data_IF_125138332499
#
_entry.id   IF_125138332499
#
_cell.length_a   1.000
_cell.length_b   1.000
_cell.length_c   1.000
_cell.angle_alpha   90.00
_cell.angle_beta   90.00
_cell.angle_gamma   90.00
#
_symmetry.space_group_name_H-M   'P 1'
#
loop_
_entity.id
_entity.type
_entity.pdbx_description
1 polymer ?
#
# COMPACT_ATOMS: atom_id res chain seq x y z
N UNK A 1 8.68 -2.66 -0.61
CA UNK A 1 7.98 -1.39 -0.86
C UNK A 1 6.42 -1.81 -0.45
N UNK A 2 6.70 -1.54 0.89
CA UNK A 2 5.20 -1.48 1.69
C UNK A 2 4.46 -0.21 1.21
N UNK A 3 3.36 0.66 2.20
CA UNK A 3 2.62 1.69 1.99
C UNK A 3 2.30 2.19 3.06
N UNK A 4 1.56 2.87 3.56
CA UNK A 4 1.28 3.80 4.76
C UNK A 4 0.48 2.92 5.55
N UNK A 5 -0.41 2.11 5.07
CA UNK A 5 -1.67 1.73 5.77
C UNK A 5 -0.81 0.15 6.68
N UNK A 6 0.18 -0.15 6.32
CA UNK A 6 1.25 -1.51 7.08
C UNK A 6 0.72 -0.92 8.65
N UNK A 7 1.17 0.52 9.04
CA UNK A 7 0.68 0.86 10.30
C UNK A 7 -0.43 0.69 11.06
N UNK A 8 -1.41 0.23 10.15
CA UNK A 8 -2.97 -0.07 10.80
C UNK A 8 -2.93 -2.11 10.45
N UNK A 9 -1.97 -2.35 10.12
CA UNK A 9 -2.26 -4.14 9.08
C UNK A 9 -2.80 -4.09 8.53
N UNK A 10 -3.02 -2.79 7.40
CA UNK A 10 -3.69 -2.63 6.10
C UNK A 10 -3.02 -2.58 5.04
N UNK A 11 -1.93 -2.87 5.23
CA UNK A 11 -0.85 -2.47 3.87
C UNK A 11 -1.09 -3.12 2.70
N UNK A 12 -0.36 -2.88 1.56
CA UNK A 12 0.32 -3.16 0.27
C UNK A 12 1.59 -3.00 0.35
N UNK A 13 2.19 -4.55 -0.18
CA UNK A 13 3.55 -4.79 -0.23
C UNK A 13 4.40 -5.18 -1.46
N UNK A 14 5.35 -5.17 -2.26
CA UNK A 14 6.20 -5.85 -2.92
C UNK A 14 7.42 -6.30 -2.79
N UNK A 15 7.91 -7.45 -3.33
CA UNK A 15 9.35 -7.74 -2.46
C UNK A 15 9.87 -8.31 -3.87
N UNK A 16 11.37 -7.80 -4.11
CA UNK A 16 11.90 -8.54 -5.07
C UNK A 16 13.52 -9.19 -4.31
N UNK A 17 13.80 -10.06 -4.99
CA UNK A 17 14.99 -11.01 -4.62
C UNK A 17 16.09 -10.70 -5.63
N UNK A 18 17.36 -10.48 -5.43
CA UNK A 18 18.50 -10.51 -6.19
C UNK A 18 19.42 -11.71 -6.47
N UNK A 19 20.57 -12.01 -7.09
CA UNK A 19 21.15 -13.11 -7.63
C UNK A 19 21.42 -13.72 -6.13
N UNK A 20 21.69 -12.99 -5.15
CA UNK A 20 22.19 -13.34 -3.54
C UNK A 20 20.83 -14.14 -3.29
N UNK A 21 19.80 -13.62 -3.20
CA UNK A 21 18.31 -14.06 -1.99
C UNK A 21 17.91 -15.16 -2.76
N UNK A 22 17.97 -16.23 -1.94
CA UNK A 22 17.12 -17.76 -2.20
C UNK A 22 15.71 -17.38 -2.08
N UNK A 23 15.13 -18.44 -2.57
CA UNK A 23 13.25 -18.29 -2.84
C UNK A 23 12.93 -18.36 -1.37
N UNK A 24 13.52 -19.17 -0.65
CA UNK A 24 13.23 -19.21 0.80
C UNK A 24 13.46 -18.14 1.61
N UNK A 25 14.60 -17.49 1.41
CA UNK A 25 14.46 -16.14 1.79
C UNK A 25 13.61 -14.89 1.05
N UNK A 26 13.38 -14.91 -0.33
CA UNK A 26 12.40 -13.84 -0.52
C UNK A 26 11.29 -14.60 0.07
N UNK A 27 10.39 -15.51 -0.01
CA UNK A 27 9.17 -16.15 0.67
C UNK A 27 8.80 -15.73 1.85
N UNK A 28 10.15 -16.17 2.72
CA UNK A 28 10.07 -15.43 4.29
C UNK A 28 9.94 -13.89 4.29
N UNK A 29 10.63 -12.83 3.38
CA UNK A 29 9.88 -11.77 3.74
C UNK A 29 8.67 -11.31 3.28
N UNK A 30 8.16 -12.46 2.33
CA UNK A 30 7.01 -11.87 1.66
C UNK A 30 5.54 -12.23 2.44
N UNK A 31 5.78 -13.57 3.15
CA UNK A 31 5.45 -13.93 4.37
C UNK A 31 5.34 -12.45 5.64
N UNK A 32 6.20 -11.89 5.93
CA UNK A 32 6.51 -10.95 6.84
C UNK A 32 5.67 -10.11 6.58
N UNK A 33 5.58 -9.49 5.40
CA UNK A 33 4.50 -8.19 4.77
C UNK A 33 2.90 -8.96 5.08
N UNK A 34 3.24 -10.07 4.59
CA UNK A 34 1.67 -10.62 4.55
C UNK A 34 1.53 -10.47 6.03
N UNK A 35 1.71 -10.31 6.92
CA UNK A 35 1.54 -10.09 8.40
C UNK A 35 0.68 -8.38 8.96
N UNK A 36 1.25 -7.72 7.81
CA UNK A 36 0.72 -5.92 7.66
C UNK A 36 -0.01 -5.68 6.47
N UNK A 37 -0.32 -6.65 5.91
CA UNK A 37 -1.90 -6.59 5.05
C UNK A 37 -1.36 -7.51 3.91
N UNK A 38 -1.41 -6.89 2.05
CA UNK A 38 -1.35 -7.81 1.52
C UNK A 38 0.04 -7.83 1.10
N UNK A 39 0.82 -9.23 0.29
CA UNK A 39 2.39 -8.69 -0.26
C UNK A 39 2.25 -9.70 -1.29
N UNK A 40 3.16 -9.15 -2.84
CA UNK A 40 3.59 -9.72 -3.66
C UNK A 40 4.82 -9.60 -3.92
N UNK A 41 5.17 -10.52 -4.46
CA UNK A 41 6.82 -10.88 -4.97
C UNK A 41 6.56 -10.51 -6.93
N UNK A 42 7.60 -9.38 -6.74
CA UNK A 42 7.19 -8.92 -8.21
C UNK A 42 8.94 -8.24 -8.71
N UNK A 43 9.02 -8.57 -10.31
CA UNK A 43 10.10 -8.11 -10.76
C UNK A 43 10.76 -7.20 -10.55
N UNK A 44 11.91 -6.83 -10.19
CA UNK A 44 12.39 -5.42 -9.91
C UNK A 44 11.67 -4.41 -11.16
N UNK A 45 11.30 -4.35 -11.86
CA UNK A 45 11.05 -3.74 -12.92
C UNK A 45 9.65 -2.86 -12.98
N UNK A 46 9.13 -3.84 -12.22
CA UNK A 46 7.49 -3.64 -11.94
C UNK A 46 7.28 -2.08 -10.60
N UNK A 47 8.43 -2.33 -9.81
CA UNK A 47 8.36 -1.39 -8.88
C UNK A 47 8.04 -0.15 -8.51
N UNK A 48 8.48 0.63 -9.88
CA UNK A 48 7.74 1.76 -10.45
C UNK A 48 6.59 2.28 -10.73
N UNK A 49 5.85 0.95 -11.17
CA UNK A 49 4.59 1.11 -11.69
C UNK A 49 3.75 1.03 -10.38
N UNK A 50 4.44 -0.54 -9.38
CA UNK A 50 3.69 -0.77 -8.42
C UNK A 50 3.45 0.23 -7.42
N UNK A 51 4.75 1.34 -6.94
CA UNK A 51 4.90 2.23 -5.83
C UNK A 51 4.13 3.86 -6.99
N UNK A 52 4.06 4.24 -8.02
CA UNK A 52 2.61 4.47 -8.42
C UNK A 52 0.93 4.20 -8.18
N UNK A 53 0.71 3.03 -8.26
CA UNK A 53 -0.30 2.51 -7.86
C UNK A 53 -0.64 2.31 -6.24
N UNK A 54 0.13 1.13 -5.80
CA UNK A 54 -0.05 0.79 -4.44
C UNK A 54 0.62 2.00 -3.36
N UNK A 55 1.59 2.60 -3.36
CA UNK A 55 2.52 3.11 -3.27
C UNK A 55 1.54 4.87 -2.28
N UNK A 56 0.82 5.26 -3.72
CA UNK A 56 0.23 6.72 -4.13
C UNK A 56 -1.16 6.48 -3.65
N UNK A 57 -2.14 5.44 -3.86
CA UNK A 57 -3.29 5.55 -3.97
C UNK A 57 -3.83 5.59 -2.59
N UNK A 58 -3.04 5.37 -1.27
CA UNK A 58 -3.99 6.07 0.02
C UNK A 58 -4.10 7.30 0.35
N UNK A 59 -3.40 8.21 -1.00
CA UNK A 59 -3.37 9.84 -0.74
C UNK A 59 -4.56 10.25 -1.64
N UNK A 60 -4.68 9.22 -3.16
CA UNK A 60 -6.09 9.58 -3.77
C UNK A 60 -7.14 9.19 -3.09
N UNK A 61 -7.27 7.89 -1.90
CA UNK A 61 -8.32 7.42 -1.91
C UNK A 61 -8.73 8.76 -0.06
N UNK A 62 -7.43 9.35 -0.01
CA UNK A 62 -7.81 10.33 1.17
C UNK A 62 -8.65 11.51 0.94
N UNK A 63 -8.11 12.12 -0.35
CA UNK A 63 -8.31 13.59 -1.18
C UNK A 63 -9.97 13.14 -1.09
N UNK A 64 -10.01 11.91 -2.30
CA UNK A 64 -11.62 11.63 -2.31
C UNK A 64 -12.77 11.61 -1.17
N UNK A 65 -12.08 10.82 0.11
CA UNK A 65 -12.59 10.84 1.24
C UNK A 65 -12.97 12.54 2.15
N UNK A 66 -11.67 13.16 1.82
CA UNK A 66 -11.88 14.63 2.19
C UNK A 66 -13.12 15.31 1.50
N UNK A 67 -13.04 15.37 0.06
CA UNK A 67 -13.44 16.09 -1.13
C UNK A 67 -15.55 15.82 -0.04
N UNK A 68 -15.58 14.51 -0.24
CA UNK A 68 -16.86 14.16 -0.06
C UNK A 68 -17.45 14.88 0.96
N UNK A 69 -16.50 14.92 2.66
CA UNK A 69 -16.74 15.17 3.59
C UNK A 69 -17.01 16.54 3.91
N UNK A 70 -15.89 17.36 3.21
CA UNK A 70 -16.34 18.74 2.90
C UNK A 70 -17.55 19.69 1.46
N UNK A 71 -17.84 18.50 0.98
CA UNK A 71 -19.16 18.90 0.01
C UNK A 71 -20.32 18.89 1.31
N UNK A 72 -20.40 16.95 2.68
CA UNK A 72 -21.54 17.34 3.28
C UNK A 72 -20.79 18.79 3.94
N UNK A 73 -20.01 19.11 4.76
CA UNK A 73 -20.04 20.32 5.47
C UNK A 73 -20.53 21.62 4.77
N UNK A 74 -20.56 21.65 3.53
CA UNK A 74 -21.43 22.72 2.61
C UNK A 74 -22.80 22.84 2.91
N UNK A 75 -23.01 21.08 2.91
CA UNK A 75 -25.00 21.08 3.13
C UNK A 75 -25.13 21.05 4.52
N UNK A 76 -24.47 21.41 5.47
CA UNK A 76 -24.99 21.26 6.81
C UNK A 76 -25.11 20.44 7.50
N UNK A 77 -24.50 19.36 6.69
CA UNK A 77 -23.96 18.03 7.59
C UNK A 77 -22.69 18.30 8.56
N UNK A 78 -23.11 17.74 9.98
CA UNK A 78 -21.94 17.45 10.88
C UNK A 78 -20.70 16.39 10.35
N UNK A 79 -19.89 17.59 11.11
CA UNK A 79 -18.75 16.68 10.65
C UNK A 79 -18.62 15.50 11.69
N UNK A 80 -18.74 14.12 11.15
CA UNK A 80 -18.71 12.80 11.98
C UNK A 80 -17.33 12.44 12.19
#
# INVERSE_FOLDING_TARGET
MPNVNAMIGKGAAAVCGNEFASKEQVSYVQNMFQSLGMAWILPEKDFSNFTALAGSSPAYAYLFIDSIARAGVKMDFQKI
#
